data_IF_546074552613
#
_entry.id   IF_546074552613
#
_cell.length_a   1.000
_cell.length_b   1.000
_cell.length_c   1.000
_cell.angle_alpha   90.00
_cell.angle_beta   90.00
_cell.angle_gamma   90.00
#
_symmetry.space_group_name_H-M   'P 1'
#
loop_
_entity.id
_entity.type
_entity.pdbx_description
1 polymer ?
#
# COMPACT_ATOMS: atom_id res chain seq x y z
N UNK A 1 -0.52 11.76 19.67
CA UNK A 1 -1.59 10.87 18.27
C UNK A 1 -1.70 11.72 17.25
N UNK A 2 -1.36 11.33 16.09
CA UNK A 2 -1.41 12.18 15.05
C UNK A 2 -2.73 11.77 14.12
N UNK A 3 -3.29 12.52 13.71
CA UNK A 3 -4.57 12.58 13.14
C UNK A 3 -4.08 11.92 11.68
N UNK A 4 -4.63 10.64 10.82
CA UNK A 4 -4.16 10.78 9.01
C UNK A 4 -4.41 11.95 8.56
N UNK A 5 -3.58 11.90 7.76
CA UNK A 5 -3.32 12.31 6.75
C UNK A 5 -4.84 12.75 5.27
N UNK A 6 -5.07 11.59 5.34
CA UNK A 6 -6.21 10.73 5.06
C UNK A 6 -7.03 9.60 5.18
N UNK A 7 -7.83 9.08 4.80
CA UNK A 7 -8.44 7.68 5.47
C UNK A 7 -9.31 7.58 4.36
N UNK A 8 -9.36 6.47 3.29
CA UNK A 8 -9.12 5.51 1.71
C UNK A 8 -9.69 4.78 2.20
N UNK A 9 -11.03 4.15 1.49
CA UNK A 9 -11.53 2.74 1.84
C UNK A 9 -12.44 1.91 0.74
N UNK A 10 -12.04 1.19 0.38
CA UNK A 10 -12.59 0.13 -1.02
C UNK A 10 -12.42 -1.13 -0.68
N UNK A 11 -12.57 -2.22 -1.65
CA UNK A 11 -13.05 -3.63 -1.91
C UNK A 11 -11.68 -3.65 -2.46
N UNK A 12 -11.30 -5.35 -1.85
CA UNK A 12 -9.85 -5.89 -2.59
C UNK A 12 -10.12 -6.47 -3.43
N UNK A 13 -9.50 -6.20 -4.43
CA UNK A 13 -9.81 -6.59 -6.16
C UNK A 13 -8.72 -7.16 -6.47
N UNK A 14 -8.92 -8.43 -7.61
CA UNK A 14 -7.63 -8.44 -8.29
C UNK A 14 -6.86 -7.99 -8.84
N UNK A 15 -5.21 -8.05 -8.31
CA UNK A 15 -4.06 -7.33 -9.29
C UNK A 15 -3.26 -8.44 -10.55
N UNK A 16 -2.57 -7.86 -10.14
CA UNK A 16 -1.44 -8.88 -11.26
C UNK A 16 -0.63 -9.84 -10.12
N UNK A 17 -0.32 -9.88 -9.40
CA UNK A 17 -0.05 -11.04 -8.17
C UNK A 17 1.49 -10.51 -8.43
N UNK A 18 2.22 -9.58 -8.73
CA UNK A 18 4.05 -9.19 -8.64
C UNK A 18 4.37 -9.15 -7.81
N UNK A 19 3.58 -8.53 -6.56
CA UNK A 19 4.09 -8.49 -5.20
C UNK A 19 4.49 -9.68 -4.50
N UNK A 20 3.25 -10.49 -5.05
CA UNK A 20 3.35 -11.81 -4.02
C UNK A 20 4.18 -12.68 -4.55
N UNK A 21 4.75 -12.13 -5.89
CA UNK A 21 6.07 -13.04 -6.56
C UNK A 21 7.57 -12.57 -6.24
N UNK A 22 7.23 -11.44 -5.16
CA UNK A 22 8.84 -10.67 -5.18
C UNK A 22 8.89 -10.84 -3.60
N UNK A 23 7.57 -11.77 -2.73
CA UNK A 23 7.84 -12.16 -1.54
C UNK A 23 7.08 -10.71 -0.56
N UNK A 24 6.54 -9.84 -1.20
CA UNK A 24 5.64 -8.82 -0.49
C UNK A 24 4.59 -8.66 -1.12
N UNK A 25 3.24 -9.76 -0.39
CA UNK A 25 1.84 -10.02 -1.20
C UNK A 25 0.99 -8.60 -0.25
N UNK A 26 0.49 -8.15 -1.89
CA UNK A 26 0.11 -6.92 -1.35
C UNK A 26 -1.46 -6.76 -2.22
N UNK A 27 -2.34 -6.14 -1.79
CA UNK A 27 -3.77 -6.02 -2.18
C UNK A 27 -3.88 -4.54 -2.61
N UNK A 28 -4.56 -4.95 -3.73
CA UNK A 28 -5.09 -3.92 -4.67
C UNK A 28 -6.85 -3.40 -4.19
N UNK A 29 -6.56 -2.10 -4.05
CA UNK A 29 -7.94 -1.49 -3.61
C UNK A 29 -8.80 -1.08 -4.44
N UNK A 30 -9.64 -1.56 -5.25
CA UNK A 30 -10.85 -0.42 -5.53
C UNK A 30 -11.02 0.91 -5.08
N UNK A 31 -10.18 2.41 -5.41
CA UNK A 31 -10.62 3.23 -4.78
C UNK A 31 -11.17 4.37 -5.71
N UNK A 32 -11.88 5.31 -5.70
CA UNK A 32 -12.34 6.29 -6.40
C UNK A 32 -10.79 7.34 -6.57
N UNK A 33 -10.46 7.20 -8.23
CA UNK A 33 -8.97 8.56 -8.39
C UNK A 33 -9.30 9.58 -7.48
N UNK A 34 -10.65 10.16 -7.12
CA UNK A 34 -11.11 11.51 -6.86
C UNK A 34 -10.54 11.25 -5.57
N UNK A 35 -10.42 10.37 -4.69
CA UNK A 35 -10.38 10.22 -3.19
C UNK A 35 -9.01 10.21 -2.98
N UNK A 36 -8.06 9.79 -3.75
CA UNK A 36 -6.74 9.68 -3.37
C UNK A 36 -5.81 10.90 -3.31
N UNK A 37 -4.75 10.39 -2.07
CA UNK A 37 -3.69 12.24 -2.56
C UNK A 37 -2.97 11.74 -3.23
N UNK A 38 -1.67 12.21 -2.62
CA UNK A 38 -1.23 12.23 -4.23
C UNK A 38 0.05 10.97 -4.11
N UNK A 39 0.58 11.01 -4.73
CA UNK A 39 1.23 9.50 -5.57
C UNK A 39 2.56 9.28 -4.53
N UNK A 40 2.70 8.11 -4.23
CA UNK A 40 3.88 8.20 -3.07
C UNK A 40 3.98 6.41 -2.49
N UNK A 41 4.15 6.50 -1.75
CA UNK A 41 4.73 5.34 -0.32
C UNK A 41 4.10 5.98 1.11
N UNK A 42 3.55 5.10 1.76
CA UNK A 42 2.79 5.89 3.04
C UNK A 42 2.97 5.06 4.08
N UNK A 43 3.17 5.39 4.96
CA UNK A 43 3.17 4.22 5.98
C UNK A 43 1.39 4.37 6.57
N UNK A 44 0.79 3.57 7.10
CA UNK A 44 -0.61 3.31 7.22
C UNK A 44 -0.74 2.49 8.15
N UNK A 45 -2.22 2.14 8.68
CA UNK A 45 -2.86 1.51 9.76
C UNK A 45 -4.45 0.73 8.64
N UNK A 46 -4.50 -0.36 8.82
CA UNK A 46 -5.72 -0.92 8.39
C UNK A 46 -6.45 -1.54 8.53
N UNK A 47 -7.92 -1.49 8.84
CA UNK A 47 -8.93 -2.21 9.47
C UNK A 47 -9.43 -2.88 8.50
N UNK A 48 -9.58 -4.14 8.64
CA UNK A 48 -10.35 -5.52 7.35
C UNK A 48 -11.73 -5.55 8.25
N UNK A 49 -12.33 -5.45 6.80
CA UNK A 49 -14.23 -5.04 7.43
C UNK A 49 -14.95 -4.36 8.53
N UNK A 50 -14.80 -4.94 9.63
CA UNK A 50 -16.01 -4.51 10.93
C UNK A 50 -14.33 -4.62 11.79
N UNK A 51 -13.49 -4.98 11.81
CA UNK A 51 -12.10 -5.77 13.09
C UNK A 51 -12.56 -4.31 13.69
N UNK A 52 -12.13 -4.37 14.89
CA UNK A 52 -11.59 -3.00 15.49
C UNK A 52 -10.05 -3.03 15.49
N UNK A 53 -9.48 -4.23 15.35
CA UNK A 53 -7.74 -3.73 14.96
C UNK A 53 -7.49 -3.34 13.62
N UNK A 54 -6.38 -2.70 14.27
CA UNK A 54 -5.46 -1.54 13.19
C UNK A 54 -4.64 -2.25 12.84
N UNK A 55 -4.08 -3.10 11.62
CA UNK A 55 -3.03 -3.39 11.35
C UNK A 55 -1.52 -2.35 11.25
N UNK A 56 -0.67 -2.92 10.96
CA UNK A 56 0.38 -2.26 10.46
C UNK A 56 0.41 -2.08 9.13
N UNK A 57 0.62 -1.34 7.78
CA UNK A 57 0.80 -1.77 6.44
C UNK A 57 1.93 -0.31 5.98
N UNK A 58 2.28 -0.98 4.64
CA UNK A 58 2.58 0.03 3.88
C UNK A 58 1.66 0.05 2.67
N UNK A 59 1.70 1.26 1.74
CA UNK A 59 0.44 1.72 1.15
C UNK A 59 1.27 2.05 -0.06
N UNK A 60 1.00 2.08 -1.35
CA UNK A 60 1.37 2.70 -2.19
C UNK A 60 0.48 3.03 -3.52
N UNK A 61 0.50 4.49 -3.93
CA UNK A 61 -0.39 5.24 -4.52
C UNK A 61 0.66 5.70 -5.73
N UNK A 62 -0.03 5.37 -6.94
CA UNK A 62 0.28 5.35 -8.38
C UNK A 62 -0.05 4.75 -9.20
N UNK A 63 0.03 5.53 -10.68
CA UNK A 63 0.39 4.63 -11.66
C UNK A 63 1.45 3.98 -11.88
N UNK A 64 1.28 2.45 -11.99
CA UNK A 64 2.20 1.58 -12.67
C UNK A 64 2.96 2.13 -14.32
N UNK A 65 3.51 1.97 -14.72
CA UNK A 65 3.77 2.26 -15.72
C UNK A 65 3.59 1.10 -16.76
N UNK A 66 2.67 0.16 -17.31
CA UNK A 66 2.90 -0.87 -17.98
C UNK A 66 2.92 -1.20 -19.17
N UNK A 67 3.13 -2.06 -19.90
CA UNK A 67 3.80 -2.43 -21.23
C UNK A 67 2.65 -2.04 -22.07
N UNK A 68 1.26 -1.98 -21.38
CA UNK A 68 0.02 -1.87 -22.19
C UNK A 68 -0.26 -0.12 -22.19
N UNK A 69 0.97 0.87 -21.54
CA UNK A 69 0.62 2.24 -21.62
C UNK A 69 -0.58 2.40 -20.09
N UNK A 70 -1.06 1.68 -19.19
CA UNK A 70 -2.30 2.01 -18.20
C UNK A 70 -1.77 2.72 -17.17
N UNK A 71 -1.96 3.61 -17.50
CA UNK A 71 -1.58 5.21 -16.04
C UNK A 71 -2.46 4.82 -15.14
N UNK A 72 -3.84 3.95 -15.31
CA UNK A 72 -4.92 4.45 -14.20
C UNK A 72 -3.90 4.59 -12.83
N UNK A 73 -4.65 5.13 -11.64
CA UNK A 73 -3.61 5.50 -10.11
C UNK A 73 -4.21 4.10 -10.02
N UNK A 74 -3.15 3.53 -8.94
CA UNK A 74 -3.80 2.36 -8.00
C UNK A 74 -3.34 2.56 -6.53
N UNK A 75 -4.14 1.34 -5.66
CA UNK A 75 -3.77 1.84 -4.48
C UNK A 75 -3.17 0.18 -4.03
N UNK A 76 -1.63 0.24 -3.68
CA UNK A 76 -1.45 -1.32 -3.04
C UNK A 76 -1.35 -1.11 -1.69
N UNK A 77 -1.70 -2.24 -0.95
CA UNK A 77 -1.59 -2.48 0.72
C UNK A 77 -0.75 -3.53 0.61
N UNK A 78 -0.38 -3.47 1.43
CA UNK A 78 0.56 -4.66 2.01
C UNK A 78 0.53 -4.30 3.78
N UNK A 79 0.14 -5.46 4.15
CA UNK A 79 0.37 -6.02 5.38
C UNK A 79 1.35 -6.08 5.94
N UNK A 80 2.07 -5.81 7.48
CA UNK A 80 3.30 -6.16 8.11
C UNK A 80 3.12 -7.35 8.73
N UNK A 81 3.52 -8.03 8.47
CA UNK A 81 3.76 -9.44 9.15
C UNK A 81 2.33 -10.38 9.25
N UNK A 82 1.95 -10.28 7.87
CA UNK A 82 0.39 -10.84 8.08
C UNK A 82 0.40 -11.51 6.01
N UNK A 83 0.06 -12.61 6.03
CA UNK A 83 -0.17 -13.37 4.94
C UNK A 83 -1.46 -13.91 4.72
N UNK A 84 -2.72 -12.78 4.36
CA UNK A 84 -4.02 -13.12 4.10
C UNK A 84 -4.57 -13.10 2.97
N UNK A 85 -5.12 -13.85 2.77
CA UNK A 85 -6.26 -13.75 1.44
C UNK A 85 -7.44 -12.97 1.07
N UNK A 86 -7.29 -11.39 1.22
CA UNK A 86 -8.03 -10.02 1.64
C UNK A 86 -9.06 -9.99 0.30
N UNK A 87 -8.72 -10.83 -0.79
CA UNK A 87 -9.28 -10.67 -1.89
C UNK A 87 -11.31 -10.59 -1.22
N UNK A 88 -11.87 -9.55 -2.09
CA UNK A 88 -13.71 -9.39 -1.68
C UNK A 88 -13.77 -8.60 -0.44
N UNK A 89 -12.59 -8.37 0.62
CA UNK A 89 -12.34 -7.94 1.74
C UNK A 89 -12.80 -6.11 1.61
N UNK A 90 -13.22 -5.34 2.24
CA UNK A 90 -13.13 -3.96 2.35
C UNK A 90 -12.11 -3.63 3.33
N UNK A 91 -11.26 -2.71 3.05
CA UNK A 91 -10.13 -1.98 3.91
C UNK A 91 -10.68 -1.00 4.36
N UNK A 92 -10.28 -0.42 5.66
CA UNK A 92 -10.18 1.20 5.40
C UNK A 92 -8.63 1.67 6.01
N UNK A 93 -8.35 2.22 5.42
CA UNK A 93 -6.91 2.68 5.43
C UNK A 93 -6.52 4.07 5.88
N UNK A 94 -6.32 4.13 7.27
CA UNK A 94 -5.51 5.39 7.65
C UNK A 94 -4.24 5.66 7.11
N UNK A 95 -4.21 6.62 6.09
CA UNK A 95 -2.43 7.02 5.54
C UNK A 95 -1.80 7.56 6.81
N UNK A 96 -1.10 7.65 7.29
CA UNK A 96 -0.40 8.09 8.47
C UNK A 96 0.30 9.46 8.08
N UNK A 97 1.22 8.87 6.93
CA UNK A 97 2.88 9.52 6.65
C UNK A 97 3.30 9.08 5.31
N UNK A 98 3.60 10.23 4.44
CA UNK A 98 4.30 9.64 3.32
C UNK A 98 5.49 9.44 3.34
N UNK A 99 5.96 8.70 2.85
CA UNK A 99 7.63 7.90 3.49
C UNK A 99 8.52 8.63 1.95
N UNK A 100 8.29 8.70 1.19
CA UNK A 100 8.57 8.79 -0.18
C UNK A 100 7.78 8.85 -1.45
N UNK A 101 8.24 9.79 -2.47
CA UNK A 101 7.37 9.38 -3.56
C UNK A 101 7.76 8.39 -4.35
N UNK A 102 6.91 8.26 -5.08
CA UNK A 102 7.16 7.02 -6.02
C UNK A 102 8.70 7.17 -6.83
N UNK A 103 9.03 5.95 -7.31
CA UNK A 103 10.22 5.74 -7.92
C UNK A 103 10.20 5.12 -9.00
N UNK A 104 11.13 5.11 -10.29
CA UNK A 104 11.09 4.12 -11.15
C UNK A 104 11.99 3.10 -11.28
N UNK A 105 12.32 2.00 -11.20
CA UNK A 105 13.48 0.79 -10.69
C UNK A 105 13.68 0.23 -12.12
N UNK A 106 15.27 -0.01 -12.59
CA UNK A 106 15.67 -0.62 -13.50
C UNK A 106 15.83 -2.30 -13.35
N UNK A 107 15.79 -2.82 -11.93
CA UNK A 107 15.94 -3.61 -11.85
C UNK A 107 15.23 -4.48 -10.87
N UNK A 108 14.31 -6.31 -10.92
CA UNK A 108 13.61 -6.41 -9.98
C UNK A 108 14.43 -6.16 -8.49
N UNK A 109 15.70 -6.44 -8.51
CA UNK A 109 16.66 -6.56 -7.33
C UNK A 109 16.53 -4.76 -6.85
N UNK A 110 16.39 -4.03 -7.54
CA UNK A 110 16.25 -3.02 -6.74
C UNK A 110 14.90 -2.41 -6.47
N UNK A 111 13.73 -3.03 -6.87
CA UNK A 111 12.55 -2.92 -6.66
C UNK A 111 12.59 -3.57 -5.23
N UNK A 112 12.94 -4.79 -4.89
CA UNK A 112 13.32 -5.85 -3.91
C UNK A 112 13.81 -5.28 -2.43
N UNK A 113 14.82 -4.24 -3.05
CA UNK A 113 15.58 -3.79 -1.77
C UNK A 113 15.10 -2.33 -1.54
N UNK A 114 14.40 -1.57 -2.39
CA UNK A 114 13.87 -0.46 -2.27
C UNK A 114 12.71 -0.84 -1.05
N UNK A 115 11.62 -1.82 -1.54
CA UNK A 115 10.57 -2.49 -0.50
C UNK A 115 10.93 -2.48 0.69
N UNK A 116 12.11 -3.97 1.11
CA UNK A 116 12.22 -3.93 2.15
C UNK A 116 12.86 -2.39 2.68
N UNK A 117 13.37 -1.94 2.46
CA UNK A 117 14.07 -0.44 3.27
C UNK A 117 12.35 0.29 3.45
N UNK A 118 11.76 0.18 2.88
CA UNK A 118 10.21 0.87 2.74
C UNK A 118 9.70 0.68 4.06
N UNK A 119 9.61 -0.55 3.79
CA UNK A 119 9.28 -1.62 5.12
C UNK A 119 9.75 -1.09 6.28
N UNK A 120 10.88 -1.74 6.93
CA UNK A 120 11.38 -0.84 7.80
C UNK A 120 11.21 0.58 7.76
N UNK A 121 11.48 1.66 6.83
CA UNK A 121 11.10 2.55 7.50
C UNK A 121 9.88 3.00 8.15
N UNK A 122 8.73 2.49 7.44
CA UNK A 122 7.39 2.33 8.30
C UNK A 122 7.01 1.61 9.35
N UNK A 123 7.95 1.11 10.13
CA UNK A 123 7.98 0.20 11.23
C UNK A 123 8.55 0.99 12.30
N UNK A 124 9.43 1.49 11.81
CA UNK A 124 10.24 2.95 12.61
C UNK A 124 8.95 3.91 12.79
N UNK A 125 8.76 4.58 11.81
CA UNK A 125 7.54 5.55 12.04
C UNK A 125 6.13 5.34 12.55
N UNK A 126 5.75 4.24 12.58
CA UNK A 126 4.49 3.69 13.28
C UNK A 126 5.02 3.31 14.61
N UNK A 127 6.10 2.84 14.72
CA UNK A 127 6.39 2.77 16.04
C UNK A 127 6.70 4.45 16.80
N UNK A 128 7.05 5.22 16.51
CA UNK A 128 6.88 6.12 16.86
C UNK A 128 5.98 7.44 17.45
N UNK A 129 4.77 6.69 16.51
CA UNK A 129 3.58 7.85 16.72
C UNK A 129 2.96 7.52 17.68
#
# INVERSE_FOLDING_TARGET
>A
MSAPLRTVAGRVVRGDGRGRGLGFPTANLAVDAADLPADGIYAARVRIDHEAARRPATVSIGANPTFDGDRERRVEVHLHDADLDLYGHRLHVELLTLLRPTLCFDTVAELIAQTAADVEHCRAVLAAG
#
